data_IF_624708139359
#
_entry.id   IF_624708139359
#
_cell.length_a   1.000
_cell.length_b   1.000
_cell.length_c   1.000
_cell.angle_alpha   90.00
_cell.angle_beta   90.00
_cell.angle_gamma   90.00
#
_symmetry.space_group_name_H-M   'P 1'
#
loop_
_entity.id
_entity.type
_entity.pdbx_description
1 polymer ?
#
# COMPACT_ATOMS: atom_id res chain seq x y z
N UNK A 1 -33.42 10.04 37.82
CA UNK A 1 -32.32 10.12 36.74
C UNK A 1 -31.17 9.83 37.48
N UNK A 2 -30.88 8.38 37.04
CA UNK A 2 -29.36 7.73 38.28
C UNK A 2 -28.58 7.33 36.99
N UNK A 3 -27.35 8.36 37.51
CA UNK A 3 -26.40 8.60 37.24
C UNK A 3 -25.74 7.10 37.52
N UNK A 4 -25.11 6.05 36.19
CA UNK A 4 -24.61 4.94 37.17
C UNK A 4 -23.05 5.04 37.70
N UNK A 5 -23.16 4.45 38.78
CA UNK A 5 -21.99 4.57 39.60
C UNK A 5 -20.59 3.66 38.46
N UNK A 6 -20.20 4.28 38.01
CA UNK A 6 -19.45 3.84 36.99
C UNK A 6 -17.98 3.30 38.43
N UNK A 7 -17.56 2.27 38.91
CA UNK A 7 -16.43 1.94 39.91
C UNK A 7 -15.22 2.24 38.87
N UNK A 8 -14.43 2.80 39.94
CA UNK A 8 -13.25 3.10 40.04
C UNK A 8 -12.61 2.30 39.20
N UNK A 9 -12.38 1.12 39.44
CA UNK A 9 -12.13 -0.40 39.16
C UNK A 9 -12.15 -0.96 37.71
N UNK A 10 -13.80 -0.40 37.33
CA UNK A 10 -14.22 -0.61 35.73
C UNK A 10 -13.04 0.77 34.88
N UNK A 11 -13.33 1.70 35.02
CA UNK A 11 -12.66 2.57 34.74
C UNK A 11 -11.21 2.49 34.40
N UNK A 12 -10.53 2.61 35.64
CA UNK A 12 -8.91 2.15 35.41
C UNK A 12 -8.85 0.86 34.61
N UNK A 13 -9.60 -0.48 34.33
CA UNK A 13 -9.75 -1.19 34.08
C UNK A 13 -9.75 -1.15 32.51
N UNK A 14 -10.89 -0.59 32.02
CA UNK A 14 -11.13 0.06 30.42
C UNK A 14 -9.84 0.78 30.12
N UNK A 15 -9.30 2.07 31.06
CA UNK A 15 -7.85 2.38 30.50
C UNK A 15 -6.69 1.63 30.45
N UNK A 16 -6.24 0.78 30.89
CA UNK A 16 -5.49 -0.13 30.84
C UNK A 16 -5.74 -0.75 29.73
N UNK A 17 -6.50 -1.50 29.42
CA UNK A 17 -7.03 -2.16 27.55
C UNK A 17 -6.69 -0.95 26.54
N UNK A 18 -7.18 -0.23 27.16
CA UNK A 18 -7.47 1.31 25.94
C UNK A 18 -5.29 1.34 25.55
N UNK A 19 -4.67 1.60 26.46
CA UNK A 19 -3.21 1.59 26.83
C UNK A 19 -2.34 0.39 26.28
N UNK A 20 -2.94 -1.13 26.34
CA UNK A 20 -2.68 -2.29 26.04
C UNK A 20 -2.90 -2.03 24.39
N UNK A 21 -3.87 -1.68 23.96
CA UNK A 21 -4.33 -1.25 22.38
C UNK A 21 -3.71 -0.85 21.79
N UNK A 22 -3.26 0.53 22.15
CA UNK A 22 -2.26 1.48 21.76
C UNK A 22 -0.49 1.00 22.15
N UNK A 23 -0.45 0.39 22.82
CA UNK A 23 1.08 -0.15 22.82
C UNK A 23 1.65 -1.42 22.55
N UNK A 24 0.45 -1.96 22.65
CA UNK A 24 0.43 -3.45 21.52
C UNK A 24 0.17 -3.39 20.13
N UNK A 25 -0.88 -2.46 19.43
CA UNK A 25 -1.04 -2.20 18.16
C UNK A 25 0.66 -1.95 17.51
N UNK A 26 1.35 -0.70 18.20
CA UNK A 26 2.66 -0.40 17.85
C UNK A 26 3.62 -1.29 18.01
N UNK A 27 3.75 -2.21 18.68
CA UNK A 27 5.01 -3.40 19.09
C UNK A 27 4.52 -4.40 17.48
N UNK A 28 3.09 -4.76 17.40
CA UNK A 28 2.69 -5.53 16.82
C UNK A 28 2.77 -5.11 15.32
N UNK A 29 2.64 -3.69 15.20
CA UNK A 29 3.18 -2.96 14.06
C UNK A 29 4.46 -3.04 13.48
N UNK A 30 5.40 -2.90 14.32
CA UNK A 30 6.73 -2.82 13.91
C UNK A 30 6.86 -4.25 13.52
N UNK A 31 7.05 -5.02 14.46
CA UNK A 31 7.23 -7.01 14.25
C UNK A 31 6.45 -7.28 12.28
N UNK A 32 5.22 -6.96 12.59
CA UNK A 32 4.26 -6.99 11.23
C UNK A 32 4.87 -6.89 10.26
N UNK A 33 5.43 -5.20 9.91
CA UNK A 33 6.13 -5.10 9.28
C UNK A 33 7.58 -5.55 8.29
N UNK A 34 8.38 -5.96 9.54
CA UNK A 34 9.45 -6.83 9.50
C UNK A 34 9.13 -7.68 9.03
N UNK A 35 7.87 -8.76 9.72
CA UNK A 35 7.98 -10.02 8.79
C UNK A 35 7.39 -10.24 7.53
N UNK A 36 6.68 -9.04 6.95
CA UNK A 36 6.08 -9.23 5.89
C UNK A 36 6.74 -8.51 4.57
N UNK A 37 7.91 -8.55 4.92
CA UNK A 37 9.15 -7.72 3.96
C UNK A 37 8.97 -8.40 2.46
N UNK A 38 8.84 -9.89 2.25
CA UNK A 38 9.01 -10.53 1.35
C UNK A 38 7.68 -10.43 0.92
N UNK A 39 6.65 -10.21 1.25
CA UNK A 39 5.37 -10.12 0.56
C UNK A 39 5.80 -8.92 -0.84
N UNK A 40 6.17 -7.53 -0.22
CA UNK A 40 5.87 -6.73 -1.26
C UNK A 40 7.16 -7.01 -2.68
N UNK A 41 8.04 -7.65 -2.72
CA UNK A 41 8.48 -8.46 -4.31
C UNK A 41 7.83 -9.24 -4.54
N UNK A 42 6.85 -9.73 -3.98
CA UNK A 42 6.05 -11.26 -4.81
C UNK A 42 4.71 -10.19 -5.28
N UNK A 43 4.25 -9.15 -4.69
CA UNK A 43 3.12 -8.56 -5.16
C UNK A 43 3.64 -7.38 -6.75
N UNK A 44 4.68 -6.56 -6.28
CA UNK A 44 5.38 -6.23 -7.20
C UNK A 44 5.39 -6.76 -8.55
N UNK A 45 6.30 -8.07 -8.37
CA UNK A 45 6.21 -8.94 -9.57
C UNK A 45 5.04 -9.28 -10.39
N UNK A 46 4.14 -9.86 -9.91
CA UNK A 46 2.98 -10.09 -10.56
C UNK A 46 2.33 -9.31 -10.92
N UNK A 47 2.24 -8.27 -10.42
CA UNK A 47 1.94 -6.50 -11.44
C UNK A 47 2.73 -5.86 -11.87
N UNK A 48 3.91 -6.04 -12.15
CA UNK A 48 4.80 -5.21 -12.65
C UNK A 48 4.91 -5.07 -14.35
N UNK A 49 4.53 -6.48 -14.84
CA UNK A 49 4.04 -6.34 -16.36
C UNK A 49 2.73 -6.11 -16.63
N UNK A 50 1.62 -5.82 -16.05
CA UNK A 50 0.54 -5.71 -16.16
C UNK A 50 0.07 -4.06 -15.86
N UNK A 51 0.61 -3.32 -15.23
CA UNK A 51 0.47 -2.28 -14.36
C UNK A 51 1.32 -1.06 -14.60
N UNK A 52 2.83 -2.10 -14.97
CA UNK A 52 3.61 -0.79 -14.92
C UNK A 52 4.58 -0.76 -13.54
N UNK A 53 5.73 -0.06 -13.54
CA UNK A 53 6.50 0.39 -12.42
C UNK A 53 5.58 1.12 -11.32
N UNK A 54 5.28 1.99 -11.66
CA UNK A 54 4.65 2.98 -10.61
C UNK A 54 4.02 2.09 -9.91
N UNK A 55 1.92 1.47 -10.80
CA UNK A 55 1.34 1.39 -9.90
C UNK A 55 1.39 -0.18 -9.28
N UNK A 56 2.72 -0.97 -9.80
CA UNK A 56 2.94 -2.32 -9.00
C UNK A 56 3.78 -2.01 -7.70
N UNK A 57 4.66 -0.75 -7.71
CA UNK A 57 5.50 -0.25 -5.97
C UNK A 57 3.78 0.25 -5.30
N UNK A 58 2.94 1.13 -6.14
CA UNK A 58 1.84 1.75 -4.83
C UNK A 58 1.12 0.23 -4.59
N UNK A 59 0.60 -1.24 -5.35
CA UNK A 59 0.07 -2.21 -5.22
C UNK A 59 0.75 -2.98 -4.07
N UNK A 60 2.14 -3.27 -4.30
CA UNK A 60 2.64 -3.95 -3.31
C UNK A 60 3.21 -3.13 -2.00
N UNK A 61 3.68 -1.83 -1.96
CA UNK A 61 3.22 -0.84 -0.76
C UNK A 61 1.90 -1.09 -0.08
N UNK A 62 1.05 -1.11 -0.74
CA UNK A 62 -0.74 -1.19 0.04
C UNK A 62 -1.25 -2.72 0.66
N UNK A 63 -0.71 -3.14 -0.28
CA UNK A 63 -0.56 -4.63 0.34
C UNK A 63 0.27 -5.38 1.63
N UNK A 64 1.28 -5.02 1.67
CA UNK A 64 2.00 -4.87 2.60
C UNK A 64 1.86 -4.20 4.08
N UNK A 65 1.48 -3.06 3.90
CA UNK A 65 0.87 -1.91 5.08
C UNK A 65 -0.12 -2.72 5.48
N UNK A 66 -1.26 -2.69 4.76
CA UNK A 66 -2.49 -3.24 4.75
C UNK A 66 -2.27 -4.64 5.76
N UNK A 67 -1.84 -5.79 5.25
CA UNK A 67 -1.50 -6.79 6.22
C UNK A 67 -1.31 -6.34 6.95
N UNK A 68 0.02 -5.78 7.38
CA UNK A 68 0.92 -5.29 8.83
C UNK A 68 -0.23 -4.44 9.67
N UNK A 69 -1.32 -3.58 9.37
CA UNK A 69 -1.66 -3.10 10.34
C UNK A 69 -2.60 -3.95 10.55
N UNK A 70 -3.58 -4.48 10.20
CA UNK A 70 -4.40 -5.87 10.32
C UNK A 70 -4.04 -6.93 11.30
N UNK A 71 -2.74 -7.56 11.41
CA UNK A 71 -2.28 -7.80 12.13
C UNK A 71 -1.89 -7.03 13.47
N UNK A 72 -1.25 -5.75 13.23
CA UNK A 72 -1.16 -4.45 14.23
C UNK A 72 -2.50 -4.54 15.43
N UNK A 73 -3.43 -4.67 14.93
CA UNK A 73 -4.82 -4.58 15.75
C UNK A 73 -5.11 -5.69 16.11
N UNK A 74 -5.18 -6.74 15.20
CA UNK A 74 -5.47 -8.08 15.12
C UNK A 74 -4.72 -8.90 16.37
N UNK A 75 -3.64 -9.01 16.81
CA UNK A 75 -2.98 -9.37 17.57
C UNK A 75 -2.74 -9.15 18.69
N UNK A 76 -3.25 -7.71 19.59
CA UNK A 76 -3.89 -7.31 20.72
C UNK A 76 -5.10 -7.67 21.02
N UNK A 77 -6.12 -7.72 20.41
CA UNK A 77 -7.37 -7.73 20.85
C UNK A 77 -7.46 -9.57 20.81
N UNK A 78 -6.57 -10.23 20.25
CA UNK A 78 -6.88 -11.80 20.39
C UNK A 78 -6.45 -11.68 21.73
N UNK A 79 -4.83 -11.43 21.87
CA UNK A 79 -4.08 -11.43 23.49
C UNK A 79 -5.23 -10.93 24.15
N UNK A 80 -6.40 -9.63 24.48
CA UNK A 80 -6.98 -9.44 25.31
C UNK A 80 -8.44 -10.19 25.28
N UNK A 81 -8.39 -10.85 24.47
CA UNK A 81 -10.02 -11.83 24.78
C UNK A 81 -9.32 -13.38 24.76
N UNK A 82 -7.90 -13.44 24.81
CA UNK A 82 -7.38 -15.01 25.46
C UNK A 82 -7.31 -14.70 26.62
N UNK A 83 -6.99 -13.47 27.39
CA UNK A 83 -6.97 -13.12 28.74
C UNK A 83 -8.18 -12.98 29.68
N UNK A 84 -9.09 -12.16 28.95
CA UNK A 84 -10.40 -11.80 29.45
C UNK A 84 -11.46 -12.12 29.01
N UNK A 85 -11.53 -13.13 28.30
CA UNK A 85 -12.91 -13.80 26.98
C UNK A 85 -13.01 -15.09 26.92
N UNK A 86 -13.85 -15.61 26.40
CA UNK A 86 -14.09 -17.24 26.16
C UNK A 86 -14.21 -17.80 24.26
N UNK A 87 -14.35 -16.52 23.98
CA UNK A 87 -14.81 -16.01 22.58
C UNK A 87 -13.60 -16.24 21.43
N UNK A 88 -12.38 -16.72 22.14
CA UNK A 88 -10.69 -16.42 21.11
C UNK A 88 -11.22 -16.88 19.90
N UNK A 89 -11.89 -18.27 19.66
CA UNK A 89 -11.74 -18.52 18.05
C UNK A 89 -12.62 -17.77 17.37
N UNK A 90 -13.92 -17.14 18.01
CA UNK A 90 -14.79 -16.20 17.22
C UNK A 90 -13.98 -15.48 16.39
N UNK A 91 -12.72 -14.62 17.77
CA UNK A 91 -12.08 -13.09 17.60
C UNK A 91 -11.11 -13.37 16.69
N UNK A 92 -10.33 -14.84 16.47
CA UNK A 92 -9.69 -15.05 15.76
C UNK A 92 -9.96 -15.57 14.24
N UNK A 93 -11.11 -16.38 14.59
CA UNK A 93 -11.90 -16.75 12.83
C UNK A 93 -12.26 -15.04 12.73
N UNK A 94 -12.49 -14.44 13.13
CA UNK A 94 -12.97 -12.79 12.49
C UNK A 94 -11.71 -11.96 11.93
N UNK A 95 -10.48 -12.28 13.12
CA UNK A 95 -9.39 -11.25 12.46
C UNK A 95 -8.99 -12.45 11.21
N UNK A 96 -9.25 -13.46 10.68
CA UNK A 96 -8.42 -14.51 9.51
C UNK A 96 -9.16 -14.02 8.73
N UNK A 97 -10.91 -14.05 8.68
CA UNK A 97 -12.05 -13.36 7.62
C UNK A 97 -11.43 -11.70 7.21
N UNK A 98 -11.33 -11.59 8.28
CA UNK A 98 -11.29 -9.67 7.71
C UNK A 98 -10.12 -9.47 6.89
N UNK A 99 -8.72 -10.34 7.38
CA UNK A 99 -7.26 -10.49 6.34
C UNK A 99 -7.57 -10.70 5.43
N UNK A 100 -8.95 -11.86 5.27
CA UNK A 100 -8.69 -12.47 3.63
C UNK A 100 -9.59 -11.64 2.90
N UNK A 101 -10.66 -10.71 3.48
CA UNK A 101 -11.44 -9.86 2.73
C UNK A 101 -10.80 -9.15 2.48
N UNK A 102 -9.70 -7.91 3.21
CA UNK A 102 -9.01 -7.24 2.76
C UNK A 102 -7.80 -7.47 1.65
N UNK A 103 -7.49 -8.65 1.70
CA UNK A 103 -6.38 -9.05 0.88
C UNK A 103 -7.44 -9.34 -0.41
N UNK A 104 -8.62 -9.78 -0.54
CA UNK A 104 -8.84 -9.73 -2.14
C UNK A 104 -9.71 -8.52 -2.11
N UNK A 105 -9.99 -6.92 -1.70
CA UNK A 105 -10.43 -5.96 -1.81
C UNK A 105 -8.99 -5.40 -2.18
N UNK A 106 -7.85 -5.54 -1.25
CA UNK A 106 -6.65 -4.77 -1.62
C UNK A 106 -6.23 -5.59 -3.50
N UNK A 107 -6.68 -6.59 -3.85
CA UNK A 107 -5.72 -7.06 -4.79
C UNK A 107 -6.82 -7.09 -5.88
N UNK A 108 -8.17 -6.78 -5.51
CA UNK A 108 -9.21 -6.39 -6.35
C UNK A 108 -9.19 -4.69 -6.95
N UNK A 109 -8.96 -4.27 -6.80
CA UNK A 109 -8.39 -2.44 -6.34
C UNK A 109 -7.09 -2.45 -7.32
N UNK A 110 -5.90 -3.94 -7.13
CA UNK A 110 -5.12 -3.43 -7.48
C UNK A 110 -4.83 -3.72 -9.09
N UNK A 111 -5.88 -4.93 -9.56
CA UNK A 111 -6.27 -5.58 -11.05
C UNK A 111 -7.26 -4.19 -11.51
N UNK A 112 -7.72 -3.43 -11.10
CA UNK A 112 -8.44 -2.23 -11.18
C UNK A 112 -7.40 -0.46 -11.46
N UNK A 113 -6.39 -0.83 -10.80
CA UNK A 113 -5.49 0.17 -10.87
C UNK A 113 -6.37 1.50 -9.86
N UNK A 114 -7.21 0.92 -9.26
CA UNK A 114 -7.92 1.64 -8.24
C UNK A 114 -7.55 1.81 -7.02
N UNK A 115 -6.10 2.12 -6.82
CA UNK A 115 -4.93 2.15 -5.82
C UNK A 115 -4.99 3.69 -5.14
N UNK A 116 -6.02 4.82 -5.04
CA UNK A 116 -6.13 5.90 -4.73
C UNK A 116 -5.91 5.95 -2.94
N UNK A 117 -5.08 6.67 -2.64
CA UNK A 117 -5.08 6.70 -1.02
C UNK A 117 -6.60 6.53 -0.73
N UNK A 118 -8.21 7.71 -1.45
CA UNK A 118 -9.27 7.45 -0.65
C UNK A 118 -9.47 5.43 -0.68
N UNK A 119 -9.15 4.92 -1.72
CA UNK A 119 -9.29 3.08 -1.85
C UNK A 119 -8.78 3.03 0.07
N UNK A 120 -7.75 2.85 -0.29
CA UNK A 120 -7.26 3.01 1.12
C UNK A 120 -7.91 2.87 2.54
N UNK A 121 -8.12 4.70 2.55
CA UNK A 121 -8.78 5.03 3.63
C UNK A 121 -10.34 4.18 3.64
N UNK A 122 -11.20 4.44 2.59
CA UNK A 122 -12.26 3.49 2.54
C UNK A 122 -12.08 1.92 2.96
N UNK A 123 -11.27 1.42 2.48
CA UNK A 123 -11.12 -0.10 2.77
C UNK A 123 -10.87 -0.39 4.48
N UNK A 124 -10.05 0.64 4.80
CA UNK A 124 -9.41 0.55 6.78
C UNK A 124 -10.77 1.16 7.08
N UNK A 125 -11.70 1.95 6.78
CA UNK A 125 -12.56 2.99 7.16
C UNK A 125 -13.88 1.82 7.88
N UNK A 126 -14.13 0.62 6.27
CA UNK A 126 -14.81 -0.29 6.66
C UNK A 126 -14.67 -1.26 7.58
N UNK A 127 -13.09 -1.72 7.26
CA UNK A 127 -12.53 -2.61 8.57
C UNK A 127 -12.93 -2.60 9.66
N UNK A 128 -12.49 -0.95 9.95
CA UNK A 128 -12.80 -0.06 11.53
C UNK A 128 -14.10 -0.70 12.47
N UNK A 129 -15.19 -0.37 11.09
CA UNK A 129 -16.78 -0.25 11.40
C UNK A 129 -16.88 -2.08 11.62
N UNK A 130 -16.85 -2.43 10.39
CA UNK A 130 -16.92 -3.70 10.22
C UNK A 130 -16.37 -4.79 11.78
N UNK A 131 -15.08 -4.91 12.04
CA UNK A 131 -14.56 -4.90 13.08
C UNK A 131 -15.35 -4.61 14.63
N UNK A 132 -16.52 -3.76 14.82
CA UNK A 132 -16.45 -3.08 16.12
C UNK A 132 -17.74 -3.57 15.36
N UNK A 133 -18.33 -3.88 14.78
CA UNK A 133 -19.66 -4.27 14.40
C UNK A 133 -19.77 -6.23 14.53
N UNK A 134 -18.46 -6.31 14.16
CA UNK A 134 -18.45 -8.20 14.38
C UNK A 134 -18.10 -8.34 16.12
N UNK A 135 -17.46 -7.52 16.53
CA UNK A 135 -16.88 -7.25 18.17
C UNK A 135 -18.39 -7.72 18.94
N UNK A 136 -19.31 -6.63 18.21
CA UNK A 136 -20.36 -6.51 19.53
C UNK A 136 -21.30 -7.85 19.49
N UNK A 137 -21.53 -8.11 18.02
CA UNK A 137 -22.38 -9.41 17.05
C UNK A 137 -21.87 -10.19 18.41
N UNK A 138 -20.98 -10.44 18.44
CA UNK A 138 -19.65 -12.37 18.67
C UNK A 138 -20.24 -11.71 19.78
N UNK A 139 -20.21 -10.84 20.66
CA UNK A 139 -20.12 -10.85 21.95
C UNK A 139 -18.79 -10.44 22.67
N UNK A 140 -17.87 -9.98 21.76
CA UNK A 140 -16.78 -10.04 22.66
C UNK A 140 -16.30 -9.48 24.01
N UNK A 141 -15.57 -9.52 24.52
CA UNK A 141 -14.85 -9.12 26.14
C UNK A 141 -14.81 -7.54 26.18
N UNK A 142 -15.59 -7.00 27.01
CA UNK A 142 -15.24 -5.65 27.16
C UNK A 142 -13.64 -5.66 27.14
N UNK A 143 -12.52 -6.20 27.38
CA UNK A 143 -11.14 -6.11 27.04
C UNK A 143 -10.78 -5.62 25.92
N UNK A 144 -11.31 -7.01 24.91
CA UNK A 144 -11.04 -7.06 23.60
C UNK A 144 -11.71 -5.87 23.01
N UNK A 145 -12.68 -5.44 23.05
CA UNK A 145 -13.49 -4.11 22.31
C UNK A 145 -12.66 -2.99 23.01
N UNK A 146 -12.30 -2.75 24.31
CA UNK A 146 -11.30 -1.64 24.33
C UNK A 146 -10.00 -1.69 24.12
N UNK A 147 -9.47 -2.85 23.95
CA UNK A 147 -8.13 -2.88 22.59
C UNK A 147 -8.27 -2.22 21.29
N UNK A 148 -9.12 -2.99 20.63
CA UNK A 148 -9.73 -2.47 19.40
C UNK A 148 -9.78 -0.87 19.64
N UNK A 149 -9.70 -0.35 20.21
CA UNK A 149 -11.06 0.93 20.13
C UNK A 149 -9.25 1.86 20.22
N UNK A 150 -8.34 0.96 21.21
CA UNK A 150 -7.05 1.92 21.75
C UNK A 150 -6.53 1.71 19.95
N UNK A 151 -6.37 0.54 19.03
CA UNK A 151 -5.41 0.82 18.72
C UNK A 151 -5.82 1.39 17.18
N UNK A 152 -6.88 1.99 17.16
CA UNK A 152 -7.51 2.64 15.96
C UNK A 152 -6.22 3.82 15.87
N UNK A 153 -6.62 4.82 16.64
CA UNK A 153 -5.15 6.08 16.73
C UNK A 153 -4.44 5.49 16.11
N UNK A 154 -3.61 4.35 16.12
CA UNK A 154 -2.50 3.90 15.76
C UNK A 154 -2.88 3.26 14.54
N UNK A 155 -4.01 2.62 14.10
CA UNK A 155 -3.74 2.72 12.36
C UNK A 155 -3.82 3.91 11.45
N UNK A 156 -4.70 4.57 12.22
CA UNK A 156 -4.87 5.82 11.55
C UNK A 156 -3.20 6.79 11.43
N UNK A 157 -2.51 6.77 12.28
CA UNK A 157 -1.31 7.14 12.14
C UNK A 157 -0.08 6.17 11.11
N UNK A 158 -0.36 5.25 11.20
CA UNK A 158 -0.13 3.92 10.08
C UNK A 158 0.07 4.30 8.72
N UNK A 159 -1.80 4.76 8.30
CA UNK A 159 -2.23 5.50 7.56
C UNK A 159 -1.35 6.73 7.11
N UNK A 160 -1.06 7.76 8.18
CA UNK A 160 -0.56 8.87 7.29
C UNK A 160 0.44 8.66 7.09
N UNK A 161 1.36 8.10 7.94
CA UNK A 161 2.90 7.35 7.25
C UNK A 161 2.67 6.69 5.98
N UNK A 162 2.19 5.94 5.68
CA UNK A 162 1.52 5.30 4.46
C UNK A 162 1.15 6.04 3.12
N UNK A 163 0.70 7.58 3.39
CA UNK A 163 0.56 8.40 2.51
C UNK A 163 1.22 9.09 2.35
N UNK A 164 2.37 9.57 3.38
CA UNK A 164 3.14 10.18 3.28
C UNK A 164 4.67 9.64 2.43
N UNK A 165 4.43 8.09 2.65
CA UNK A 165 5.65 7.37 1.73
C UNK A 165 5.38 7.23 0.44
N UNK A 166 3.89 7.07 0.00
CA UNK A 166 3.46 7.05 -0.99
C UNK A 166 3.75 7.98 -1.61
N UNK A 167 3.56 9.09 -1.38
CA UNK A 167 3.38 10.52 -1.71
C UNK A 167 4.81 11.05 -2.11
N UNK A 168 5.85 10.19 -1.60
CA UNK A 168 7.38 11.18 -1.27
C UNK A 168 8.33 10.02 -2.15
N UNK A 169 8.26 8.56 -2.10
CA UNK A 169 8.19 7.24 -2.61
C UNK A 169 7.95 7.37 -4.33
N UNK A 170 7.69 8.49 -4.99
CA UNK A 170 7.35 7.78 -6.16
C UNK A 170 8.23 8.84 -7.27
N UNK A 171 8.81 10.11 -7.29
CA UNK A 171 9.16 10.31 -8.29
C UNK A 171 10.65 10.02 -8.60
N UNK A 172 10.91 8.62 -9.01
CA UNK A 172 12.02 8.46 -9.89
C UNK A 172 11.96 9.25 -11.41
N UNK A 173 13.09 10.43 -11.49
CA UNK A 173 13.13 11.21 -12.61
C UNK A 173 14.50 9.96 -13.29
N UNK A 174 14.30 9.33 -14.29
CA UNK A 174 15.58 8.92 -15.23
C UNK A 174 15.82 10.35 -15.64
N UNK A 175 17.31 10.19 -15.52
CA UNK A 175 17.63 11.72 -15.51
C UNK A 175 18.97 11.24 -16.54
N UNK A 176 18.63 11.76 -18.16
CA UNK A 176 19.86 11.66 -18.85
C UNK A 176 20.68 13.03 -18.51
N UNK A 177 21.99 12.86 -17.54
CA UNK A 177 23.09 13.35 -17.58
C UNK A 177 23.84 13.55 -18.93
N UNK A 178 24.07 14.55 -19.29
CA UNK A 178 25.38 14.84 -20.35
C UNK A 178 27.10 14.22 -19.64
N UNK A 179 26.83 12.94 -20.14
CA UNK A 179 28.45 12.13 -19.65
C UNK A 179 29.58 12.45 -20.92
N UNK A 180 30.68 13.16 -20.49
CA UNK A 180 31.87 13.08 -21.35
C UNK A 180 32.37 12.22 -21.90
N UNK A 181 31.88 12.04 -23.23
CA UNK A 181 32.46 10.63 -24.65
C UNK A 181 33.96 10.03 -23.74
N UNK A 182 34.51 11.17 -22.83
CA UNK A 182 36.19 10.55 -22.58
C UNK A 182 35.82 10.03 -21.22
N UNK A 183 34.72 9.42 -20.78
CA UNK A 183 34.83 8.62 -19.58
C UNK A 183 34.24 7.31 -19.48
N UNK A 184 33.91 6.72 -20.41
CA UNK A 184 32.95 5.68 -20.78
C UNK A 184 33.84 5.10 -21.50
N UNK A 185 34.78 3.77 -20.69
CA UNK A 185 35.36 2.77 -21.78
C UNK A 185 34.57 1.46 -22.70
N UNK A 186 33.33 1.41 -22.42
CA UNK A 186 32.84 0.23 -23.05
C UNK A 186 31.62 0.99 -23.87
N UNK A 187 30.59 0.52 -24.83
CA UNK A 187 29.41 0.78 -25.48
C UNK A 187 28.44 1.10 -23.86
N UNK A 188 27.65 2.13 -23.33
CA UNK A 188 26.60 2.49 -22.96
C UNK A 188 25.75 1.71 -23.64
N UNK A 189 24.66 1.18 -23.00
CA UNK A 189 23.31 0.50 -23.75
C UNK A 189 22.84 1.71 -25.05
N UNK A 190 22.69 1.45 -26.11
CA UNK A 190 22.30 2.63 -26.38
C UNK A 190 20.50 2.11 -26.62
N UNK A 191 20.02 3.81 -26.83
CA UNK A 191 18.74 3.51 -27.20
C UNK A 191 18.02 3.00 -28.17
N UNK A 192 19.11 1.84 -29.19
CA UNK A 192 18.59 1.60 -30.42
C UNK A 192 17.46 0.52 -29.94
N UNK A 193 17.61 -0.05 -28.66
CA UNK A 193 16.70 -1.28 -28.39
C UNK A 193 15.53 -0.47 -27.85
N UNK A 194 15.35 0.55 -27.60
CA UNK A 194 13.97 1.41 -26.91
C UNK A 194 13.94 2.66 -27.66
N UNK A 195 13.81 3.04 -28.60
CA UNK A 195 13.77 3.80 -29.29
C UNK A 195 12.35 5.10 -28.96
N UNK A 196 11.30 4.30 -28.24
CA UNK A 196 10.36 4.83 -27.85
C UNK A 196 10.92 5.83 -26.77
N UNK A 197 11.35 5.06 -25.88
CA UNK A 197 11.96 5.67 -24.61
C UNK A 197 13.11 6.81 -24.89
N UNK A 198 13.66 7.14 -25.95
CA UNK A 198 14.63 8.25 -26.51
C UNK A 198 14.09 8.99 -27.06
N UNK A 199 12.66 8.89 -27.63
CA UNK A 199 11.99 9.89 -28.09
C UNK A 199 11.02 10.70 -27.20
N UNK A 200 10.75 10.26 -25.90
CA UNK A 200 9.93 10.57 -24.91
C UNK A 200 10.86 11.28 -23.81
N UNK A 201 11.74 10.96 -23.75
CA UNK A 201 13.14 11.70 -22.72
C UNK A 201 13.64 12.78 -23.91
N UNK A 202 13.78 12.73 -25.06
CA UNK A 202 14.55 13.74 -25.46
C UNK A 202 13.38 14.88 -25.48
N UNK A 203 11.96 14.49 -25.26
CA UNK A 203 10.63 15.38 -26.07
C UNK A 203 10.93 16.86 -25.25
N UNK A 204 10.45 17.68 -25.54
CA UNK A 204 10.58 19.54 -25.49
C UNK A 204 9.79 19.79 -23.94
N UNK A 205 8.63 18.48 -23.79
CA UNK A 205 8.25 18.35 -22.66
C UNK A 205 8.84 17.81 -21.17
N UNK A 206 10.19 17.20 -21.88
CA UNK A 206 10.89 16.29 -20.74
C UNK A 206 11.87 17.02 -20.43
N UNK A 207 12.70 17.98 -21.57
CA UNK A 207 13.57 19.11 -21.21
C UNK A 207 12.99 20.44 -20.66
N UNK A 208 14.16 20.39 -19.01
CA UNK A 208 14.43 21.54 -18.45
C UNK A 208 14.95 22.81 -19.51
N UNK A 209 14.37 24.11 -19.82
CA UNK A 209 14.92 24.97 -20.83
C UNK A 209 16.08 25.97 -19.89
N UNK A 210 16.08 25.84 -18.71
CA UNK A 210 16.81 26.31 -18.13
C UNK A 210 18.34 25.78 -17.92
N UNK A 211 17.94 24.64 -17.65
CA UNK A 211 19.87 23.72 -17.52
C UNK A 211 19.68 22.91 -18.30
N UNK A 212 19.31 22.92 -19.62
CA UNK A 212 19.12 21.88 -20.32
C UNK A 212 19.01 20.16 -20.12
N UNK A 213 18.48 19.75 -18.99
CA UNK A 213 18.57 18.41 -18.58
C UNK A 213 17.21 17.79 -19.03
N UNK A 214 17.24 16.90 -19.46
CA UNK A 214 15.71 16.36 -19.92
C UNK A 214 16.01 14.73 -18.87
N UNK A 215 14.24 15.11 -18.14
CA UNK A 215 14.22 14.16 -16.82
C UNK A 215 12.53 13.60 -17.85
N UNK A 216 12.75 12.30 -17.77
CA UNK A 216 11.77 11.49 -17.96
C UNK A 216 11.04 10.96 -16.78
N UNK A 217 9.72 11.67 -16.47
CA UNK A 217 8.88 10.96 -14.66
C UNK A 217 8.73 9.44 -15.10
N UNK A 218 9.36 8.38 -14.82
CA UNK A 218 8.23 7.12 -14.81
C UNK A 218 7.04 7.32 -13.92
N UNK A 219 6.26 7.97 -13.77
CA UNK A 219 5.37 8.40 -13.03
C UNK A 219 4.26 7.83 -13.89
N UNK A 220 4.38 6.29 -14.69
CA UNK A 220 3.20 6.08 -15.48
C UNK A 220 2.99 6.15 -17.13
N UNK A 221 4.54 5.81 -17.85
CA UNK A 221 4.61 5.14 -18.98
C UNK A 221 3.58 3.83 -19.65
N UNK A 222 2.28 4.71 -19.77
CA UNK A 222 1.42 3.47 -19.82
C UNK A 222 2.00 2.68 -21.06
N UNK A 223 2.56 1.90 -21.06
CA UNK A 223 3.04 0.27 -21.98
C UNK A 223 1.36 0.55 -22.51
N UNK A 224 -0.32 1.19 -22.42
CA UNK A 224 -1.24 1.08 -22.94
C UNK A 224 -2.13 2.17 -23.62
N UNK A 225 -1.31 3.21 -24.70
CA UNK A 225 -2.03 3.88 -25.10
C UNK A 225 -0.86 4.88 -26.01
N UNK A 226 -0.13 3.87 -27.42
CA UNK A 226 -0.17 4.58 -28.80
C UNK A 226 -0.93 3.71 -29.47
N UNK A 227 -2.15 3.31 -30.26
CA UNK A 227 -2.42 2.17 -31.16
C UNK A 227 -1.30 2.59 -32.03
N UNK A 228 -1.07 1.52 -32.98
CA UNK A 228 0.37 0.86 -33.80
C UNK A 228 -0.75 2.01 -35.13
N UNK A 229 -0.07 3.22 -35.47
CA UNK A 229 0.14 3.76 -36.61
C UNK A 229 0.50 3.12 -37.02
N UNK A 230 -0.27 2.27 -37.96
CA UNK A 230 -0.15 1.30 -39.31
C UNK A 230 0.72 1.66 -40.22
N UNK A 231 2.27 1.70 -40.13
CA UNK A 231 3.08 1.95 -41.77
C UNK A 231 2.23 1.34 -42.78
N UNK A 232 1.43 2.08 -42.88
CA UNK A 232 1.05 1.49 -44.79
C UNK A 232 2.38 2.73 -45.51
N UNK A 233 3.70 1.90 -45.53
CA UNK A 233 4.48 2.72 -45.97
C UNK A 233 5.86 1.33 -46.52
N UNK A 234 5.32 0.52 -47.23
CA UNK A 234 6.28 -0.46 -48.29
C UNK A 234 4.85 -0.83 -48.62
N UNK A 235 5.05 -0.57 -50.62
CA UNK A 235 6.48 -0.67 -50.95
C UNK A 235 7.19 0.17 -52.17
N UNK A 236 8.06 0.46 -52.18
CA UNK A 236 8.52 1.22 -53.31
C UNK A 236 8.62 0.03 -54.66
N UNK A 237 8.25 0.68 -56.09
CA UNK A 237 8.98 0.30 -57.20
C UNK A 237 9.40 -1.62 -57.44
N UNK A 238 8.30 -1.82 -58.43
CA UNK A 238 8.74 -2.83 -59.42
C UNK A 238 8.58 -2.59 -61.12
N UNK A 239 9.08 -1.57 -61.56
CA UNK A 239 9.64 -2.21 -62.76
C UNK A 239 8.39 -3.17 -63.50
N UNK A 240 7.87 -2.75 -64.89
CA UNK A 240 8.60 -2.79 -66.14
C UNK A 240 7.55 -2.21 -66.82
#
# INVERSE_FOLDING_TARGET
>A
MDIPDVSLTDAATVAAYLLFGVVGTIIAALAAINALQSVQPVVYDAFYLQLGPWSATTAATTVHFGFAGVLAVGVPVVVAELVGGDRVRFVGGGLLAVTVALLVVLLGAAALDAHGFLTVVLAYALLVVGALAGLRHFGASTGASATFVGGVPVLALLLVLLAFGLGWGGGYDVVAEPVPASSVDEPATTFEDAPDVREDLFSEAACDPEDGVCRLPLRGTNTKRRPHARSTARGSAARS
#
